data_IF_790546889077
#
_entry.id   IF_790546889077
#
_cell.length_a   1.000
_cell.length_b   1.000
_cell.length_c   1.000
_cell.angle_alpha   90.00
_cell.angle_beta   90.00
_cell.angle_gamma   90.00
#
_symmetry.space_group_name_H-M   'P 1'
#
loop_
_entity.id
_entity.type
_entity.pdbx_description
1 polymer ?
#
# COMPACT_ATOMS: atom_id res chain seq x y z
N UNK A 1 0.08 6.48 13.34
CA UNK A 1 -1.10 7.43 13.95
C UNK A 1 -0.51 8.57 15.13
N UNK A 2 -1.88 9.47 14.24
CA UNK A 2 -1.13 11.00 14.75
C UNK A 2 -1.37 10.95 16.71
N UNK A 3 -0.34 10.95 17.01
CA UNK A 3 0.01 11.53 18.76
C UNK A 3 -0.93 12.10 19.37
N UNK A 4 -1.02 13.71 18.18
CA UNK A 4 -1.99 15.01 19.06
C UNK A 4 -3.14 14.98 18.06
N UNK A 5 -4.17 15.34 18.73
CA UNK A 5 -5.12 16.23 18.14
C UNK A 5 -4.96 16.93 16.88
N UNK A 6 -5.93 16.53 16.42
CA UNK A 6 -5.42 17.98 14.78
C UNK A 6 -6.58 19.19 15.15
N UNK A 7 -5.71 19.98 15.13
CA UNK A 7 -6.82 21.53 15.33
C UNK A 7 -6.55 21.84 14.00
N UNK A 8 -8.11 22.41 13.87
CA UNK A 8 -8.93 21.93 12.27
C UNK A 8 -9.66 24.17 12.41
N UNK A 9 -9.37 24.61 11.42
CA UNK A 9 -9.45 26.22 11.45
C UNK A 9 -11.34 26.06 11.19
N UNK A 10 -12.09 26.75 11.88
CA UNK A 10 -13.22 26.56 12.31
C UNK A 10 -14.36 27.33 10.83
N UNK A 11 -13.14 28.20 10.94
CA UNK A 11 -13.42 29.37 9.45
C UNK A 11 -13.68 28.75 8.27
N UNK A 12 -13.05 27.80 7.99
CA UNK A 12 -12.62 26.89 6.81
C UNK A 12 -14.20 25.38 7.35
N UNK A 13 -14.39 24.99 8.16
CA UNK A 13 -15.50 24.22 8.78
C UNK A 13 -16.55 24.62 8.29
N UNK A 14 -16.92 26.29 9.07
CA UNK A 14 -18.40 26.84 8.71
C UNK A 14 -18.60 27.55 7.23
N UNK A 15 -17.13 28.23 6.94
CA UNK A 15 -17.65 29.34 5.45
C UNK A 15 -17.51 28.54 3.96
N UNK A 16 -16.50 27.18 4.37
CA UNK A 16 -16.36 26.40 3.24
C UNK A 16 -16.40 24.80 3.00
N UNK A 17 -17.19 24.95 3.82
CA UNK A 17 -17.75 23.21 4.07
C UNK A 17 -16.32 22.10 4.07
N UNK A 18 -15.15 22.44 4.46
CA UNK A 18 -14.52 21.54 4.53
C UNK A 18 -14.22 20.64 5.23
N UNK A 19 -14.77 19.22 4.67
CA UNK A 19 -14.52 17.74 5.39
C UNK A 19 -13.43 17.18 5.41
N UNK A 20 -13.19 16.93 6.77
CA UNK A 20 -11.95 16.25 6.92
C UNK A 20 -12.14 14.60 7.49
N UNK A 21 -11.86 13.96 6.71
CA UNK A 21 -12.08 12.28 7.00
C UNK A 21 -11.21 11.56 6.97
N UNK A 22 -10.79 10.28 8.35
CA UNK A 22 -10.57 9.57 7.95
C UNK A 22 -10.73 8.51 7.79
N UNK A 23 -9.60 7.85 6.52
CA UNK A 23 -10.09 6.71 5.64
C UNK A 23 -9.29 5.64 6.71
N UNK A 24 -9.86 4.27 7.06
CA UNK A 24 -9.24 3.24 7.54
C UNK A 24 -9.49 2.07 6.73
N UNK A 25 -8.69 1.37 5.59
CA UNK A 25 -8.87 -0.03 4.90
C UNK A 25 -9.39 -0.82 5.38
N UNK A 26 -7.96 -1.13 5.72
CA UNK A 26 -8.22 -2.80 6.85
C UNK A 26 -10.07 -2.58 7.53
N UNK A 27 -10.23 -1.44 8.41
CA UNK A 27 -11.15 -1.40 9.10
C UNK A 27 -12.82 -1.03 8.10
N UNK A 28 -12.71 -1.00 6.67
CA UNK A 28 -13.26 -1.06 5.96
C UNK A 28 -13.98 -2.20 4.96
N UNK A 29 -12.53 -2.36 4.95
CA UNK A 29 -12.51 -4.10 4.14
C UNK A 29 -13.56 -5.24 4.66
N UNK A 30 -13.61 -4.85 6.62
CA UNK A 30 -14.26 -6.06 7.11
C UNK A 30 -15.64 -6.04 7.54
N UNK A 31 -15.69 -4.41 7.39
CA UNK A 31 -17.32 -3.64 7.83
C UNK A 31 -18.22 -3.94 6.23
N UNK A 32 -17.33 -3.74 4.66
CA UNK A 32 -18.27 -3.74 4.10
C UNK A 32 -17.83 -4.48 3.24
N UNK A 33 -17.41 -6.17 2.72
CA UNK A 33 -17.57 -7.03 2.07
C UNK A 33 -17.96 -6.51 0.56
N UNK A 34 -18.93 -6.40 0.34
CA UNK A 34 -19.84 -5.94 -0.89
C UNK A 34 -19.04 -4.50 -1.73
N UNK A 35 -19.04 -3.95 -0.89
CA UNK A 35 -18.16 -2.42 -1.18
C UNK A 35 -16.49 -3.10 -1.24
N UNK A 36 -15.98 -3.72 -1.04
CA UNK A 36 -14.79 -4.10 -1.19
C UNK A 36 -15.11 -4.73 -2.34
N UNK A 37 -15.60 -5.87 -2.55
CA UNK A 37 -15.42 -6.79 -3.94
C UNK A 37 -15.89 -5.66 -5.20
N UNK A 38 -16.77 -4.92 -5.03
CA UNK A 38 -16.92 -3.77 -6.34
C UNK A 38 -16.12 -2.86 -6.13
N UNK A 39 -14.89 -2.24 -5.34
CA UNK A 39 -13.62 -1.64 -5.55
C UNK A 39 -12.61 -2.47 -6.33
N UNK A 40 -12.68 -4.01 -5.87
CA UNK A 40 -11.74 -4.61 -6.71
C UNK A 40 -12.17 -4.90 -8.13
N UNK A 41 -13.14 -5.14 -7.92
CA UNK A 41 -13.70 -5.71 -10.00
C UNK A 41 -13.39 -4.34 -10.41
N UNK A 42 -14.04 -3.41 -10.14
CA UNK A 42 -14.32 -1.86 -10.89
C UNK A 42 -12.59 -1.49 -10.68
N UNK A 43 -11.31 -1.87 -9.83
CA UNK A 43 -10.16 -1.35 -10.75
C UNK A 43 -9.78 -2.57 -11.27
N UNK A 44 -10.12 -3.56 -11.47
CA UNK A 44 -9.69 -4.41 -12.34
C UNK A 44 -10.38 -4.51 -13.71
N UNK A 45 -11.24 -3.84 -13.97
CA UNK A 45 -11.98 -3.49 -15.18
C UNK A 45 -11.09 -2.00 -15.67
N UNK A 46 -10.73 -1.16 -14.85
CA UNK A 46 -9.58 -0.62 -15.53
C UNK A 46 -8.54 -0.40 -15.73
N UNK A 47 -7.58 -1.23 -14.88
CA UNK A 47 -6.72 -2.06 -15.77
C UNK A 47 -6.82 -2.75 -17.03
N UNK A 48 -7.86 -3.89 -17.31
CA UNK A 48 -7.89 -4.83 -18.52
C UNK A 48 -7.95 -3.04 -19.82
N UNK A 49 -8.88 -2.36 -19.18
CA UNK A 49 -9.22 -1.58 -20.35
C UNK A 49 -7.87 -0.29 -20.59
N UNK A 50 -6.81 -0.11 -19.63
CA UNK A 50 -5.95 0.32 -19.88
C UNK A 50 -5.94 1.81 -19.27
N UNK A 51 -6.72 2.02 -18.47
CA UNK A 51 -7.06 3.08 -17.94
C UNK A 51 -6.40 3.47 -16.42
N UNK A 52 -5.84 2.46 -16.32
CA UNK A 52 -5.21 2.15 -15.10
C UNK A 52 -3.79 1.32 -15.06
N UNK A 53 -3.10 1.85 -14.61
CA UNK A 53 -1.40 1.41 -15.00
C UNK A 53 -0.88 0.95 -13.17
N UNK A 54 0.13 -0.35 -12.91
CA UNK A 54 0.26 -0.32 -11.80
C UNK A 54 1.59 0.48 -11.90
N UNK A 55 2.01 0.43 -10.47
CA UNK A 55 3.17 1.66 -10.11
C UNK A 55 4.18 0.72 -10.07
N UNK A 56 5.87 0.74 -10.87
CA UNK A 56 6.86 0.19 -10.95
C UNK A 56 7.00 -0.54 -9.67
N UNK A 57 6.99 -1.76 -10.02
CA UNK A 57 7.71 -3.32 -8.98
C UNK A 57 8.82 -3.04 -8.98
N UNK A 58 9.49 -2.82 -7.97
CA UNK A 58 11.27 -3.20 -7.48
C UNK A 58 11.25 -5.33 -7.11
N UNK A 59 11.14 -5.87 -7.77
CA UNK A 59 11.33 -7.28 -7.48
C UNK A 59 12.39 -7.33 -6.47
N UNK A 60 12.32 -8.10 -5.14
CA UNK A 60 13.66 -8.06 -4.35
C UNK A 60 13.54 -9.67 -4.31
N UNK A 61 14.73 -10.45 -5.01
CA UNK A 61 14.58 -11.89 -5.13
C UNK A 61 14.76 -12.39 -3.50
N UNK A 62 13.93 -13.39 -2.91
CA UNK A 62 14.00 -14.18 -1.87
C UNK A 62 14.14 -15.83 -2.19
N UNK A 63 15.43 -15.99 -2.54
CA UNK A 63 15.90 -17.33 -2.51
C UNK A 63 16.84 -17.95 -1.24
N UNK A 64 17.19 -19.17 -1.07
CA UNK A 64 18.05 -19.87 -0.48
C UNK A 64 19.29 -19.36 -0.64
N UNK A 65 20.17 -18.40 -1.74
CA UNK A 65 21.23 -17.98 -1.68
C UNK A 65 20.95 -16.44 -1.60
N UNK A 66 19.92 -16.03 -1.29
CA UNK A 66 19.58 -14.78 -1.34
C UNK A 66 19.98 -13.90 0.47
N UNK A 67 21.38 -13.02 0.10
CA UNK A 67 22.19 -12.79 1.56
C UNK A 67 20.79 -11.99 2.70
N UNK A 68 20.95 -12.09 3.73
CA UNK A 68 20.11 -11.88 4.58
C UNK A 68 20.24 -9.96 4.46
N UNK A 69 21.03 -9.49 4.33
CA UNK A 69 21.49 -7.94 4.10
C UNK A 69 20.46 -7.68 3.07
N UNK A 70 20.44 -8.17 1.79
CA UNK A 70 19.96 -7.69 0.89
C UNK A 70 18.10 -7.68 0.99
N UNK A 71 17.78 -8.28 2.11
CA UNK A 71 16.12 -8.40 2.62
C UNK A 71 16.40 -7.01 3.30
N UNK A 72 17.24 -7.00 4.61
CA UNK A 72 17.34 -5.99 5.68
C UNK A 72 17.11 -4.71 4.80
N UNK A 73 18.24 -4.23 3.96
CA UNK A 73 18.31 -3.14 3.47
C UNK A 73 16.90 -2.64 2.14
N UNK A 74 16.24 -3.83 1.65
CA UNK A 74 14.90 -3.92 1.11
C UNK A 74 14.06 -3.26 1.84
N UNK A 75 14.07 -3.66 3.05
CA UNK A 75 13.19 -3.05 4.33
C UNK A 75 13.11 -1.79 4.61
N UNK A 76 15.10 -1.86 5.34
CA UNK A 76 15.57 -0.27 5.47
C UNK A 76 15.14 0.77 4.83
N UNK A 77 15.22 0.63 3.08
CA UNK A 77 14.90 1.63 2.08
C UNK A 77 13.36 1.97 2.36
N UNK A 78 12.89 1.15 2.99
CA UNK A 78 10.90 1.48 2.71
C UNK A 78 10.97 3.01 3.87
N UNK A 79 11.85 3.43 4.89
CA UNK A 79 11.69 4.60 5.11
C UNK A 79 12.35 5.88 4.79
N UNK A 80 13.14 5.60 3.95
CA UNK A 80 13.93 6.56 3.22
C UNK A 80 13.01 7.93 2.35
N UNK A 81 11.94 7.71 2.03
CA UNK A 81 10.76 8.22 1.42
C UNK A 81 11.00 8.30 -0.39
N UNK A 82 12.11 7.50 -0.85
CA UNK A 82 12.51 7.76 -2.44
C UNK A 82 12.73 6.77 -2.90
N UNK A 83 11.88 6.10 -3.59
CA UNK A 83 11.93 4.60 -4.07
C UNK A 83 11.73 4.43 -5.44
N UNK A 84 12.51 3.39 -6.50
CA UNK A 84 11.96 3.27 -7.64
C UNK A 84 10.86 2.46 -7.67
N UNK A 85 10.19 1.73 -6.64
CA UNK A 85 9.03 1.46 -6.99
C UNK A 85 8.09 1.08 -5.37
N UNK A 86 7.32 0.03 -5.74
CA UNK A 86 6.91 -0.75 -4.72
C UNK A 86 7.79 -2.23 -4.73
N UNK A 87 8.54 -1.89 -3.52
CA UNK A 87 9.14 -3.37 -3.29
C UNK A 87 8.29 -4.75 -3.00
N UNK A 88 8.66 -5.77 -4.14
CA UNK A 88 8.00 -6.96 -3.76
C UNK A 88 8.66 -8.15 -3.44
N UNK A 89 9.11 -8.83 -2.67
CA UNK A 89 9.87 -9.82 -2.52
C UNK A 89 9.29 -11.12 -3.28
N UNK A 90 10.27 -11.69 -3.86
CA UNK A 90 9.82 -12.64 -4.89
C UNK A 90 10.68 -14.30 -4.67
N UNK A 91 9.76 -15.07 -4.25
CA UNK A 91 10.03 -16.14 -3.39
C UNK A 91 10.32 -17.17 -4.66
N UNK A 92 11.91 -17.50 -4.61
CA UNK A 92 12.68 -18.08 -5.40
C UNK A 92 12.81 -19.85 -4.92
N UNK A 93 13.66 -20.65 -4.95
CA UNK A 93 13.93 -22.18 -4.75
C UNK A 93 14.51 -21.55 -2.87
N UNK A 94 13.41 -22.42 -2.24
CA UNK A 94 13.52 -22.60 -0.95
C UNK A 94 13.90 -24.09 -0.68
N UNK A 95 14.69 -24.23 0.16
CA UNK A 95 15.29 -26.18 0.49
C UNK A 95 14.09 -26.74 1.09
N UNK A 96 13.93 -27.32 0.16
CA UNK A 96 12.80 -28.67 0.33
C UNK A 96 13.60 -29.35 1.34
N UNK A 97 13.16 -29.43 2.60
CA UNK A 97 13.71 -30.44 3.79
C UNK A 97 12.55 -31.91 3.70
N UNK A 98 13.74 -32.35 3.39
CA UNK A 98 13.57 -33.64 2.93
C UNK A 98 12.98 -34.32 4.98
#
# INVERSE_FOLDING_TARGET
>A
MARQPVALPTGLLIFRDLRFVGFWLTRWNDRDVRGRRFAVEDLLGMIREGRFRDAPVDEVPWSWDTKEDTLKDAVAGTLSGYRKGKGVFVFGETKQFN
#
